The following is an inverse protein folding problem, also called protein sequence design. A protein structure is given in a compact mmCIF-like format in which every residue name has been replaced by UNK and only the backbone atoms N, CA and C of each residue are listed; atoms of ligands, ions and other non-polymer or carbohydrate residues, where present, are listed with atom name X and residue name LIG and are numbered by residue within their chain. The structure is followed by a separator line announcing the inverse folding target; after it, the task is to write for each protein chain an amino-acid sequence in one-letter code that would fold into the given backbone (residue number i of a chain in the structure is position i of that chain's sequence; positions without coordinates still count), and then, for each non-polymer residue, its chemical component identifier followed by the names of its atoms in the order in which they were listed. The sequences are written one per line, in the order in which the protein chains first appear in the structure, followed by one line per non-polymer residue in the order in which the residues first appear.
data_IF_511869723051
#
_entry.id   IF_511869723051
#
_cell.length_a   1.000
_cell.length_b   1.000
_cell.length_c   1.000
_cell.angle_alpha   90.00
_cell.angle_beta   90.00
_cell.angle_gamma   90.00
#
_symmetry.space_group_name_H-M   'P 1'
#
loop_
_entity.id
_entity.type
_entity.pdbx_description
1 polymer ?
#
# COMPACT_ATOMS: atom_id res chain seq x y z
N UNK A 1 10.35 29.87 0.34
CA UNK A 1 9.57 29.03 1.02
C UNK A 1 8.50 28.17 -0.11
N UNK A 2 8.59 28.45 -0.99
CA UNK A 2 7.94 27.30 -1.76
C UNK A 2 8.17 25.86 -2.10
N UNK A 3 10.05 25.31 -1.55
CA UNK A 3 10.41 24.21 -2.05
C UNK A 3 10.11 23.43 -0.87
N UNK A 4 9.74 23.75 0.60
CA UNK A 4 9.98 22.96 1.61
C UNK A 4 8.35 22.46 2.17
N UNK A 5 8.07 22.75 1.50
CA UNK A 5 6.28 22.55 1.79
C UNK A 5 5.87 21.39 0.60
N UNK A 6 6.38 21.79 -0.38
CA UNK A 6 6.08 20.34 -1.69
C UNK A 6 6.71 19.33 -0.95
N UNK A 7 7.82 19.03 -0.72
CA UNK A 7 8.48 17.80 0.10
C UNK A 7 8.21 16.93 1.31
N UNK A 8 7.81 18.01 2.21
CA UNK A 8 7.04 17.91 3.38
C UNK A 8 5.31 16.85 2.99
N UNK A 9 4.93 17.53 1.89
CA UNK A 9 3.80 16.64 1.30
C UNK A 9 4.14 15.64 0.36
N UNK A 10 4.94 15.30 -0.92
CA UNK A 10 5.36 13.71 -0.93
C UNK A 10 5.23 13.10 -0.07
N UNK A 11 6.80 13.35 0.94
CA UNK A 11 7.14 12.36 2.05
C UNK A 11 6.33 11.47 2.91
N UNK A 12 4.98 12.75 2.97
CA UNK A 12 3.69 12.26 4.05
C UNK A 12 2.84 11.64 3.16
N UNK A 13 2.66 12.07 1.97
CA UNK A 13 1.77 11.41 0.99
C UNK A 13 2.22 9.93 1.09
N UNK A 14 3.68 9.53 1.06
CA UNK A 14 4.23 8.26 0.76
C UNK A 14 4.09 7.35 2.41
N UNK A 15 4.11 8.50 3.10
CA UNK A 15 3.82 7.51 4.55
C UNK A 15 2.75 7.34 5.14
N UNK A 16 2.09 7.94 4.52
CA UNK A 16 0.50 7.49 4.45
C UNK A 16 -0.36 7.01 3.71
N UNK A 17 0.60 6.46 2.83
CA UNK A 17 0.00 5.25 1.64
C UNK A 17 0.66 4.30 2.36
N UNK A 18 1.72 4.24 2.73
CA UNK A 18 2.55 3.05 3.43
C UNK A 18 2.07 2.55 4.87
N UNK A 19 1.50 3.62 5.79
CA UNK A 19 0.73 3.21 7.35
C UNK A 19 -0.62 2.98 6.42
N UNK A 20 -1.10 3.07 5.88
CA UNK A 20 -2.65 2.80 4.92
C UNK A 20 -2.54 1.11 5.09
N UNK A 21 -1.59 1.29 3.78
CA UNK A 21 -1.51 -0.65 3.33
C UNK A 21 -0.80 -1.67 4.76
N UNK A 22 -0.34 -1.11 5.34
CA UNK A 22 0.30 -1.80 6.96
C UNK A 22 -1.01 -2.09 7.93
N UNK A 23 -1.82 -0.89 7.86
CA UNK A 23 -3.15 -1.52 8.73
C UNK A 23 -4.12 -2.35 7.95
N UNK A 24 -4.34 -2.13 6.75
CA UNK A 24 -5.05 -2.58 5.85
C UNK A 24 -4.51 -3.98 6.12
N UNK A 25 -3.44 -4.25 6.09
CA UNK A 25 -2.72 -5.52 6.45
C UNK A 25 -3.35 -6.56 8.01
N UNK A 26 -2.87 -5.68 8.90
CA UNK A 26 -3.34 -5.86 10.19
C UNK A 26 -4.67 -5.94 10.49
N UNK A 27 -5.45 -5.23 10.16
CA UNK A 27 -7.17 -5.33 10.26
C UNK A 27 -7.50 -6.90 9.02
N UNK A 28 -6.77 -7.20 8.40
CA UNK A 28 -7.09 -8.83 7.41
C UNK A 28 -6.12 -9.72 8.57
N UNK A 29 -5.28 -9.67 8.90
CA UNK A 29 -4.84 -10.43 10.27
C UNK A 29 -5.14 -10.84 11.38
N UNK A 30 -6.16 -9.90 12.45
CA UNK A 30 -6.96 -10.09 13.05
C UNK A 30 -8.34 -10.87 12.26
N UNK A 31 -8.99 -10.38 11.42
CA UNK A 31 -9.71 -11.23 11.02
C UNK A 31 -9.92 -12.39 10.24
N UNK A 32 -8.50 -12.53 10.02
CA UNK A 32 -8.19 -13.94 9.74
C UNK A 32 -8.12 -15.11 10.87
N UNK A 33 -7.72 -14.34 12.13
CA UNK A 33 -7.68 -15.08 13.39
C UNK A 33 -9.07 -15.33 13.92
N UNK A 34 -9.92 -14.19 13.74
CA UNK A 34 -11.29 -14.16 14.50
C UNK A 34 -12.13 -15.26 13.76
N UNK A 35 -12.11 -15.18 12.47
CA UNK A 35 -12.45 -16.14 11.42
C UNK A 35 -12.16 -18.07 11.96
N UNK A 36 -10.64 -17.73 12.32
CA UNK A 36 -10.09 -19.04 12.82
C UNK A 36 -10.79 -19.63 13.95
N UNK A 37 -11.49 -18.52 14.91
CA UNK A 37 -12.01 -19.04 16.12
C UNK A 37 -13.32 -19.70 16.19
N UNK A 38 -13.99 -19.34 14.60
CA UNK A 38 -15.66 -19.35 14.55
C UNK A 38 -16.23 -20.88 14.90
N UNK A 39 -17.49 -21.11 14.76
CA UNK A 39 -17.47 -22.31 14.51
C UNK A 39 -17.81 -22.89 12.88
N UNK A 40 -17.36 -24.32 12.70
CA UNK A 40 -17.33 -24.68 11.77
C UNK A 40 -18.91 -24.44 10.66
N UNK A 41 -19.82 -24.29 11.41
CA UNK A 41 -21.78 -24.55 11.20
C UNK A 41 -21.84 -23.50 10.84
N UNK A 42 -20.65 -21.90 11.66
CA UNK A 42 -21.76 -20.87 11.53
C UNK A 42 -21.09 -20.24 9.83
N UNK A 43 -22.20 -18.76 9.56
CA UNK A 43 -22.39 -17.97 8.92
C UNK A 43 -21.44 -16.85 8.86
N UNK A 44 -21.12 -16.16 8.27
CA UNK A 44 -20.17 -15.32 8.12
C UNK A 44 -20.79 -14.10 7.02
N UNK A 45 -21.49 -12.36 7.93
CA UNK A 45 -21.85 -11.36 6.95
C UNK A 45 -20.32 -11.13 6.43
N UNK A 46 -20.60 -11.07 5.04
CA UNK A 46 -19.76 -10.91 3.59
C UNK A 46 -19.90 -9.66 3.50
N UNK A 47 -19.61 -8.52 3.29
CA UNK A 47 -19.83 -7.00 2.89
C UNK A 47 -19.78 -6.81 1.12
N UNK A 48 -20.27 -6.90 0.16
CA UNK A 48 -20.34 -6.43 -0.94
C UNK A 48 -20.79 -4.56 -1.37
N UNK A 49 -20.10 -3.73 -1.86
CA UNK A 49 -20.01 -2.68 -1.41
C UNK A 49 -21.50 -1.75 -0.59
N UNK A 50 -22.68 -1.85 -0.35
CA UNK A 50 -23.42 -1.10 0.85
C UNK A 50 -24.39 -2.90 1.30
N UNK A 51 -24.05 -3.54 0.61
CA UNK A 51 -24.84 -4.56 0.94
C UNK A 51 -24.00 -6.81 1.83
N UNK A 52 -24.75 -6.84 2.90
CA UNK A 52 -24.44 -7.93 3.58
C UNK A 52 -24.78 -9.33 3.31
N UNK A 53 -24.00 -10.36 2.75
CA UNK A 53 -23.96 -11.80 2.67
C UNK A 53 -23.87 -12.95 3.45
N UNK A 54 -25.00 -13.80 3.94
CA UNK A 54 -24.65 -15.23 4.18
C UNK A 54 -23.26 -15.88 3.70
N UNK A 55 -22.39 -16.19 3.78
CA UNK A 55 -21.73 -17.24 3.61
C UNK A 55 -20.87 -18.05 4.13
N UNK A 56 -21.02 -19.33 4.26
CA UNK A 56 -20.35 -20.64 4.80
C UNK A 56 -19.17 -20.24 5.38
N UNK A 57 -18.27 -20.51 6.73
CA UNK A 57 -17.08 -19.77 7.01
C UNK A 57 -16.02 -20.63 6.36
N UNK A 58 -15.95 -21.61 5.77
CA UNK A 58 -15.16 -21.72 4.57
C UNK A 58 -15.00 -21.09 3.28
N UNK A 59 -15.81 -20.83 2.83
CA UNK A 59 -15.99 -19.99 1.64
C UNK A 59 -15.26 -18.52 2.08
N UNK A 60 -15.98 -17.72 3.63
CA UNK A 60 -15.23 -17.05 3.81
C UNK A 60 -13.58 -16.50 3.88
N UNK A 61 -13.18 -17.56 4.62
CA UNK A 61 -11.85 -17.75 4.63
C UNK A 61 -11.00 -17.52 3.43
N UNK A 62 -11.75 -18.96 2.31
CA UNK A 62 -11.00 -18.57 0.95
C UNK A 62 -10.84 -17.12 0.52
N UNK A 63 -11.95 -16.59 0.37
CA UNK A 63 -12.73 -15.37 0.23
C UNK A 63 -11.24 -14.07 0.74
N UNK A 64 -11.18 -14.12 2.09
CA UNK A 64 -10.42 -13.40 2.24
C UNK A 64 -8.86 -13.77 2.42
N UNK A 65 -8.26 -15.11 2.51
CA UNK A 65 -7.09 -15.65 1.73
C UNK A 65 -6.61 -15.06 0.55
N UNK A 66 -7.44 -14.90 -0.58
CA UNK A 66 -7.49 -14.09 -2.22
C UNK A 66 -7.39 -12.91 -1.59
N UNK A 67 -8.14 -12.24 -0.45
CA UNK A 67 -8.00 -10.44 -0.73
C UNK A 67 -6.91 -10.38 -0.12
N UNK A 68 -6.13 -10.77 0.81
CA UNK A 68 -4.91 -10.57 1.49
C UNK A 68 -3.78 -10.75 0.51
N UNK A 69 -3.66 -11.48 -0.55
CA UNK A 69 -2.87 -12.45 -1.67
C UNK A 69 -2.86 -11.08 -2.24
N UNK A 70 -3.98 -10.62 -3.03
CA UNK A 70 -4.06 -9.08 -3.89
C UNK A 70 -3.33 -8.07 -3.58
N UNK A 71 -3.68 -7.73 -1.92
CA UNK A 71 -3.31 -6.71 -1.51
C UNK A 71 -1.72 -6.66 -1.44
N UNK A 72 -1.27 -8.14 -0.89
CA UNK A 72 0.24 -7.97 -1.12
C UNK A 72 0.74 -7.86 -2.10
N UNK A 73 0.31 -8.23 -3.41
CA UNK A 73 0.67 -8.14 -4.81
C UNK A 73 0.60 -6.87 -5.13
N UNK A 74 -0.30 -6.13 -4.75
CA UNK A 74 -0.42 -4.84 -4.84
C UNK A 74 0.76 -3.56 -4.48
N UNK A 75 0.89 -4.34 -2.80
CA UNK A 75 1.86 -3.56 -2.30
C UNK A 75 3.48 -4.02 -3.07
N UNK A 76 3.47 -5.02 -3.11
CA UNK A 76 4.86 -5.22 -3.94
C UNK A 76 5.27 -4.77 -5.24
N UNK A 77 4.04 -4.91 -5.89
CA UNK A 77 4.18 -3.84 -7.05
C UNK A 77 4.14 -2.52 -7.34
N UNK A 78 3.62 -1.65 -6.49
CA UNK A 78 3.74 -0.06 -5.65
C UNK A 78 4.98 0.06 -5.11
N UNK A 79 5.84 -0.66 -4.30
CA UNK A 79 7.04 -0.43 -4.06
C UNK A 79 8.08 -0.40 -4.68
N UNK A 80 7.98 -1.42 -6.44
CA UNK A 80 9.00 -1.56 -7.09
C UNK A 80 8.76 -0.42 -8.01
N UNK A 81 7.49 0.13 -8.79
CA UNK A 81 7.19 1.25 -9.46
C UNK A 81 7.99 2.27 -8.26
N UNK A 82 8.01 2.63 -7.10
CA UNK A 82 8.42 3.46 -6.29
C UNK A 82 9.75 3.82 -6.48
N UNK A 83 10.81 2.47 -6.26
CA UNK A 83 11.86 2.05 -6.06
C UNK A 83 11.97 2.55 -7.78
N UNK A 84 11.55 2.21 -8.48
CA UNK A 84 11.69 3.09 -10.02
C UNK A 84 12.25 4.14 -10.28
N UNK A 85 11.21 4.95 -9.92
CA UNK A 85 10.76 6.18 -9.84
C UNK A 85 12.24 6.79 -9.48
N UNK A 86 12.17 6.98 -8.00
CA UNK A 86 13.56 7.18 -7.21
C UNK A 86 14.84 7.01 -8.19
N UNK A 87 14.84 5.66 -8.67
CA UNK A 87 16.22 5.16 -9.27
C UNK A 87 16.62 6.33 -10.88
N UNK A 88 15.27 6.48 -11.43
CA UNK A 88 15.25 7.50 -12.66
C UNK A 88 15.35 9.03 -11.78
N UNK A 89 14.99 9.39 -10.95
CA UNK A 89 15.30 10.49 -10.35
C UNK A 89 16.84 11.04 -9.86
N UNK A 90 17.26 9.94 -9.58
CA UNK A 90 18.63 9.86 -9.09
C UNK A 90 19.53 9.74 -10.35
N UNK A 91 19.83 8.82 -11.47
CA UNK A 91 20.16 9.04 -12.88
C UNK A 91 19.65 10.52 -13.61
N UNK A 92 18.68 11.08 -13.30
CA UNK A 92 17.89 12.59 -14.12
C UNK A 92 19.03 13.69 -13.17
N UNK A 93 19.09 13.25 -12.00
CA UNK A 93 20.04 14.14 -10.89
C UNK A 93 20.98 14.22 -11.69
N UNK A 94 22.19 13.04 -11.39
CA UNK A 94 23.53 13.13 -12.02
C UNK A 94 23.86 14.11 -13.44
N UNK A 95 22.45 13.42 -14.55
CA UNK A 95 22.77 14.05 -16.02
C UNK A 95 23.05 15.58 -15.88
N UNK A 96 21.80 16.25 -14.89
CA UNK A 96 21.36 17.58 -14.87
C UNK A 96 23.17 18.01 -14.33
N UNK A 97 23.51 17.72 -13.27
CA UNK A 97 24.67 18.17 -12.74
C UNK A 97 25.78 17.40 -13.89
N UNK A 98 25.70 17.08 -14.36
CA UNK A 98 26.71 17.01 -15.52
C UNK A 98 26.65 17.68 -16.65
N UNK A 99 25.15 18.20 -16.77
CA UNK A 99 25.63 19.75 -18.19
C UNK A 99 25.60 20.95 -17.34
N UNK A 100 24.92 21.21 -16.25
CA UNK A 100 24.54 22.44 -15.58
C UNK A 100 25.68 22.41 -14.29
N UNK A 101 26.23 21.85 -13.82
CA UNK A 101 27.50 21.99 -13.18
C UNK A 101 26.79 22.89 -11.81
N UNK A 102 27.42 24.17 -11.44
CA UNK A 102 26.51 24.71 -10.43
C UNK A 102 25.65 26.02 -10.81
N UNK A 103 25.35 25.97 -11.74
CA UNK A 103 24.59 26.79 -11.95
C UNK A 103 23.18 26.56 -11.89
N UNK A 104 23.14 25.27 -11.09
CA UNK A 104 21.49 24.72 -10.84
C UNK A 104 21.96 24.35 -9.29
N UNK A 105 20.74 23.75 -8.87
CA UNK A 105 20.76 23.27 -7.36
C UNK A 105 19.12 22.31 -6.70
N UNK A 106 19.72 21.22 -7.09
CA UNK A 106 18.70 20.25 -7.50
C UNK A 106 18.74 19.21 -6.22
N UNK A 107 19.50 19.63 -4.78
CA UNK A 107 19.75 19.12 -3.52
C UNK A 107 18.81 19.84 -2.98
N UNK A 108 17.14 19.12 -2.74
CA UNK A 108 16.29 19.11 -1.69
C UNK A 108 15.29 17.81 -1.59
#
# INVERSE_FOLDING_TARGET
MSGILGRRMLSKAEEEGSDEVEKEKEELDDLSTELELADEDEKIQYKIGDSFFHVPLEQAQEMLGSATERTEEESDALEEKLSKIQDEMKQLKVELYARFGKQINLET
#
